data_IF_691371375633
#
_entry.id   IF_691371375633
#
_cell.length_a   1.000
_cell.length_b   1.000
_cell.length_c   1.000
_cell.angle_alpha   90.00
_cell.angle_beta   90.00
_cell.angle_gamma   90.00
#
_symmetry.space_group_name_H-M   'P 1'
#
loop_
_entity.id
_entity.type
_entity.pdbx_description
1 polymer ?
#
# COMPACT_ATOMS: atom_id res chain seq x y z
N UNK A 1 12.95 10.37 -12.18
CA UNK A 1 12.00 11.34 -11.71
C UNK A 1 12.19 11.70 -10.47
N UNK A 2 11.85 12.83 -10.52
CA UNK A 2 12.14 13.53 -9.35
C UNK A 2 11.27 13.40 -8.22
N UNK A 3 12.01 13.33 -7.11
CA UNK A 3 11.13 13.05 -5.59
C UNK A 3 9.82 13.66 -5.55
N UNK A 4 9.58 15.41 -5.88
CA UNK A 4 8.91 16.11 -6.10
C UNK A 4 7.80 15.26 -6.69
N UNK A 5 7.77 14.54 -8.18
CA UNK A 5 6.93 13.99 -8.88
C UNK A 5 6.31 13.05 -8.32
N UNK A 6 7.04 11.97 -7.90
CA UNK A 6 6.63 11.07 -6.94
C UNK A 6 6.02 10.89 -6.05
N UNK A 7 6.01 12.83 -5.17
CA UNK A 7 4.83 12.41 -3.86
C UNK A 7 3.92 12.99 -4.48
N UNK A 8 3.67 13.93 -5.48
CA UNK A 8 2.55 14.55 -5.90
C UNK A 8 2.03 13.33 -6.50
N UNK A 9 2.40 12.17 -7.39
CA UNK A 9 1.60 10.99 -7.50
C UNK A 9 1.30 10.10 -7.19
N UNK A 10 2.15 9.91 -5.81
CA UNK A 10 1.30 9.39 -4.25
C UNK A 10 0.34 10.02 -3.59
N UNK A 11 0.87 11.17 -4.08
CA UNK A 11 -1.00 11.68 -3.16
C UNK A 11 -2.03 11.62 -3.90
N UNK A 12 -1.48 11.79 -5.53
CA UNK A 12 -3.20 11.80 -6.34
C UNK A 12 -3.51 10.12 -6.35
N UNK A 13 -2.75 8.90 -5.92
CA UNK A 13 -2.81 8.10 -6.24
C UNK A 13 -4.06 7.56 -4.49
N UNK A 14 -3.32 7.91 -3.46
CA UNK A 14 -4.26 8.20 -2.43
C UNK A 14 -5.53 8.67 -2.11
N UNK A 15 -5.33 10.31 -3.17
CA UNK A 15 -6.89 11.08 -3.49
C UNK A 15 -7.71 10.04 -4.25
N UNK A 16 -7.13 9.55 -5.23
CA UNK A 16 -7.79 8.43 -5.61
C UNK A 16 -8.85 7.10 -5.30
N UNK A 17 -8.24 6.54 -3.72
CA UNK A 17 -8.29 5.75 -3.20
C UNK A 17 -9.92 6.25 -2.36
N UNK A 18 -9.64 7.54 -1.86
CA UNK A 18 -10.93 8.46 -0.87
C UNK A 18 -11.91 8.76 -1.46
N UNK A 19 -11.85 8.99 -3.00
CA UNK A 19 -12.71 9.09 -3.93
C UNK A 19 -13.67 7.78 -4.71
N UNK A 20 -12.37 6.94 -4.92
CA UNK A 20 -13.28 5.81 -4.89
C UNK A 20 -14.29 4.51 -3.69
N UNK A 21 -13.42 5.14 -3.05
CA UNK A 21 -14.14 4.81 -1.55
C UNK A 21 -15.64 5.13 -1.17
N UNK A 22 -15.94 6.90 -1.31
CA UNK A 22 -16.99 7.68 -2.02
C UNK A 22 -18.16 6.93 -2.96
N UNK A 23 -17.42 6.69 -4.19
CA UNK A 23 -18.56 6.31 -5.56
C UNK A 23 -19.02 5.09 -5.42
N UNK A 24 -18.04 4.07 -4.88
CA UNK A 24 -18.83 2.83 -4.61
C UNK A 24 -17.77 1.89 -3.95
N UNK A 25 -18.13 0.57 -3.66
CA UNK A 25 -17.25 -0.21 -3.36
C UNK A 25 -16.90 -1.20 -4.27
N UNK A 26 -16.93 -0.68 -5.68
CA UNK A 26 -16.80 -1.81 -6.61
C UNK A 26 -15.77 -0.66 -7.46
N UNK A 27 -15.70 0.57 -7.30
CA UNK A 27 -14.84 1.46 -7.41
C UNK A 27 -13.72 1.41 -6.52
N UNK A 28 -13.74 1.09 -5.22
CA UNK A 28 -12.31 0.85 -4.22
C UNK A 28 -11.61 -0.37 -4.94
N UNK A 29 -12.36 -1.31 -5.20
CA UNK A 29 -12.01 -2.14 -5.68
C UNK A 29 -10.72 -2.32 -6.73
N UNK A 30 -11.93 -1.59 -7.90
CA UNK A 30 -11.26 -1.27 -9.46
C UNK A 30 -9.96 -0.64 -8.91
N UNK A 31 -9.56 0.35 -8.28
CA UNK A 31 -8.66 1.45 -7.70
C UNK A 31 -7.16 0.47 -7.28
N UNK A 32 -7.83 -0.31 -5.98
CA UNK A 32 -6.94 -1.20 -5.24
C UNK A 32 -6.48 -2.03 -6.41
N UNK A 33 -6.82 -2.75 -7.27
CA UNK A 33 -6.90 -3.96 -8.02
C UNK A 33 -5.66 -2.92 -9.92
N UNK A 34 -6.19 -1.72 -10.03
CA UNK A 34 -4.60 -1.22 -10.52
C UNK A 34 -3.75 -0.65 -9.79
N UNK A 35 -3.53 -0.70 -8.66
CA UNK A 35 -2.55 -0.04 -7.71
C UNK A 35 -1.71 -1.81 -7.16
N UNK A 36 -2.56 -2.44 -7.28
CA UNK A 36 -1.83 -3.79 -7.51
C UNK A 36 -1.46 -4.24 -8.67
N UNK A 37 -1.56 -4.24 -9.63
CA UNK A 37 -1.00 -4.17 -11.26
C UNK A 37 0.16 -3.43 -11.44
N UNK A 38 0.05 -2.18 -11.02
CA UNK A 38 1.00 -1.24 -11.17
C UNK A 38 2.60 -1.50 -10.58
N UNK A 39 2.09 -2.02 -8.92
CA UNK A 39 3.04 -2.90 -7.53
C UNK A 39 3.68 -4.10 -8.66
N UNK A 40 2.47 -4.82 -8.95
CA UNK A 40 2.99 -6.10 -9.48
C UNK A 40 4.50 -5.84 -11.27
N UNK A 41 4.04 -4.86 -11.97
CA UNK A 41 4.38 -4.62 -12.93
C UNK A 41 5.93 -4.22 -12.92
N UNK A 42 5.97 -3.39 -11.80
CA UNK A 42 7.19 -2.32 -11.44
C UNK A 42 8.12 -2.85 -10.18
N UNK A 43 7.59 -4.09 -9.81
CA UNK A 43 7.89 -4.22 -8.32
C UNK A 43 9.98 -5.28 -8.54
N UNK A 44 9.64 -6.07 -9.84
CA UNK A 44 10.83 -6.84 -10.02
C UNK A 44 11.31 -5.55 -10.54
N UNK A 45 11.78 -4.83 -10.93
CA UNK A 45 12.39 -3.81 -11.89
C UNK A 45 12.62 -2.86 -10.56
N UNK A 46 12.29 -2.40 -9.22
CA UNK A 46 12.30 -1.79 -8.11
C UNK A 46 13.36 -2.77 -7.34
N UNK A 47 13.50 -3.69 -7.36
CA UNK A 47 14.56 -4.47 -6.67
C UNK A 47 15.37 -5.44 -7.50
N UNK A 48 15.40 -5.18 -8.49
CA UNK A 48 16.61 -5.44 -9.89
C UNK A 48 16.39 -7.05 -9.49
N UNK A 49 15.17 -7.62 -9.23
CA UNK A 49 15.38 -8.70 -9.41
C UNK A 49 15.81 -9.80 -10.70
N UNK A 50 16.38 -10.84 -10.67
CA UNK A 50 16.40 -11.74 -12.01
C UNK A 50 15.59 -13.06 -12.60
N UNK A 51 14.21 -12.71 -11.89
CA UNK A 51 13.03 -13.67 -12.43
C UNK A 51 12.25 -12.25 -12.66
N UNK A 52 12.23 -11.72 -13.51
CA UNK A 52 11.05 -10.46 -13.59
C UNK A 52 9.83 -11.12 -14.03
N UNK A 53 9.82 -11.91 -14.86
CA UNK A 53 8.16 -11.90 -15.83
C UNK A 53 7.76 -12.98 -14.47
N UNK A 54 8.35 -13.72 -13.72
CA UNK A 54 8.11 -14.60 -12.93
C UNK A 54 7.61 -14.29 -11.51
N UNK A 55 8.24 -13.05 -10.84
CA UNK A 55 7.89 -12.35 -9.92
C UNK A 55 6.47 -11.34 -10.22
N UNK A 56 6.71 -10.65 -11.56
CA UNK A 56 5.34 -10.08 -11.82
C UNK A 56 4.62 -11.03 -11.83
N UNK A 57 3.91 -12.10 -12.53
CA UNK A 57 2.88 -13.34 -12.32
C UNK A 57 2.57 -13.38 -11.21
N UNK A 58 3.77 -13.83 -10.07
CA UNK A 58 3.17 -14.26 -8.90
C UNK A 58 2.58 -12.94 -8.13
N UNK A 59 3.16 -12.06 -8.05
CA UNK A 59 2.54 -10.52 -7.27
C UNK A 59 1.02 -9.99 -7.65
N UNK A 60 0.46 -10.18 -9.26
CA UNK A 60 -0.12 -10.07 -10.12
C UNK A 60 -1.75 -11.03 -9.00
N UNK A 61 -1.00 -11.95 -9.72
CA UNK A 61 -1.97 -13.47 -9.14
C UNK A 61 -2.28 -13.52 -7.32
N UNK A 62 -1.67 -13.55 -7.07
CA UNK A 62 -1.46 -12.94 -5.22
C UNK A 62 -2.43 -11.82 -5.28
N UNK A 63 -2.16 -10.59 -5.65
CA UNK A 63 -2.85 -9.63 -4.98
C UNK A 63 -3.83 -9.72 -5.49
N UNK A 64 -4.47 -10.01 -7.02
CA UNK A 64 -5.87 -9.83 -7.42
C UNK A 64 -6.58 -11.25 -6.64
N UNK A 65 -5.93 -12.50 -6.69
CA UNK A 65 -6.35 -13.41 -5.84
C UNK A 65 -7.00 -12.86 -4.45
N UNK A 66 -6.00 -11.84 -3.81
CA UNK A 66 -6.37 -10.94 -2.37
C UNK A 66 -7.25 -10.69 -2.37
N UNK A 67 -7.72 -9.61 -3.57
CA UNK A 67 -8.93 -9.08 -3.68
C UNK A 67 -9.94 -9.69 -4.14
N UNK A 68 -10.14 -10.41 -4.90
CA UNK A 68 -11.53 -11.71 -4.61
C UNK A 68 -11.50 -12.34 -4.20
N UNK A 69 -10.98 -13.20 -2.89
CA UNK A 69 -11.15 -13.47 -2.05
C UNK A 69 -11.79 -12.74 -0.87
N UNK A 70 -11.53 -11.38 -0.53
CA UNK A 70 -11.83 -10.62 0.20
C UNK A 70 -13.19 -10.19 -0.23
N UNK A 71 -13.40 -9.92 -1.65
CA UNK A 71 -14.51 -9.49 -2.23
C UNK A 71 -16.19 -10.28 -1.88
N UNK A 72 -15.37 -11.95 -2.38
CA UNK A 72 -16.23 -12.94 -2.26
C UNK A 72 -16.13 -13.00 -0.61
N UNK A 73 -15.69 -13.32 0.15
CA UNK A 73 -15.59 -13.26 1.54
C UNK A 73 -17.07 -12.83 2.33
N UNK A 74 -18.12 -13.51 2.77
CA UNK A 74 -18.98 -12.74 3.61
C UNK A 74 -18.30 -12.91 5.13
N UNK A 75 -18.87 -12.38 5.68
CA UNK A 75 -18.67 -12.52 7.76
C UNK A 75 -16.99 -12.21 7.83
N UNK A 76 -17.17 -11.14 9.09
CA UNK A 76 -15.73 -11.12 9.89
C UNK A 76 -15.30 -12.43 10.45
N UNK A 77 -13.99 -12.06 10.54
CA UNK A 77 -12.83 -11.02 10.47
C UNK A 77 -12.71 -11.21 8.84
N UNK A 78 -12.70 -10.31 7.93
CA UNK A 78 -12.46 -10.22 6.67
C UNK A 78 -11.57 -10.78 5.81
N UNK A 79 -10.06 -10.49 6.75
CA UNK A 79 -8.79 -10.78 6.01
C UNK A 79 -8.27 -12.29 6.78
N UNK A 80 -9.65 -13.53 7.26
CA UNK A 80 -9.29 -14.36 7.37
C UNK A 80 -8.50 -15.90 7.10
N UNK A 81 -8.56 -14.86 5.15
CA UNK A 81 -8.70 -16.18 3.96
C UNK A 81 -7.20 -15.33 3.33
N UNK A 82 -6.54 -14.10 4.05
CA UNK A 82 -5.07 -13.76 3.31
C UNK A 82 -4.14 -14.31 3.55
N UNK A 83 -4.05 -15.47 4.68
CA UNK A 83 -3.08 -16.18 5.40
C UNK A 83 -2.85 -17.48 4.45
N UNK A 84 -4.41 -18.32 3.61
CA UNK A 84 -4.03 -18.90 2.64
C UNK A 84 -3.52 -18.59 0.95
N UNK A 85 -4.04 -17.51 0.98
CA UNK A 85 -3.70 -16.90 -0.54
C UNK A 85 -2.17 -16.17 -0.28
N UNK A 86 -1.77 -16.08 1.02
CA UNK A 86 0.40 -15.80 1.31
C UNK A 86 0.66 -17.03 1.20
N UNK A 87 0.60 -18.03 1.78
CA UNK A 87 0.85 -19.67 1.48
C UNK A 87 0.80 -20.10 0.27
N UNK A 88 -0.03 -19.94 -0.61
CA UNK A 88 -0.12 -20.54 -2.11
C UNK A 88 0.38 -19.92 -3.10
N UNK A 89 1.07 -18.28 -2.64
CA UNK A 89 1.81 -17.46 -3.68
C UNK A 89 3.09 -17.42 -3.34
N UNK A 90 3.50 -17.79 -1.74
CA UNK A 90 4.68 -18.61 -1.29
C UNK A 90 4.88 -20.07 -2.20
N UNK A 91 4.22 -20.43 -2.52
CA UNK A 91 4.75 -22.17 -2.92
C UNK A 91 4.41 -21.55 -4.71
N UNK A 92 3.31 -20.79 -5.25
CA UNK A 92 3.69 -20.25 -6.21
C UNK A 92 4.91 -19.63 -6.69
N UNK A 93 5.51 -18.79 -5.91
CA UNK A 93 7.18 -17.87 -6.36
C UNK A 93 8.20 -19.11 -6.34
N UNK A 94 8.00 -20.38 -5.01
CA UNK A 94 9.17 -21.72 -5.53
C UNK A 94 8.71 -22.39 -7.09
N UNK A 95 7.82 -22.32 -7.18
CA UNK A 95 7.09 -23.14 -8.48
C UNK A 95 7.84 -22.30 -9.70
N UNK A 96 7.62 -20.65 -9.72
CA UNK A 96 8.14 -19.85 -10.46
C UNK A 96 9.73 -19.83 -10.72
N UNK A 97 10.23 -19.84 -9.71
CA UNK A 97 11.98 -20.41 -9.49
C UNK A 97 12.27 -21.75 -10.06
N UNK A 98 11.72 -22.83 -10.40
CA UNK A 98 11.80 -24.01 -10.49
C UNK A 98 12.10 -24.50 -12.03
N UNK A 99 10.71 -23.24 -12.91
CA UNK A 99 10.77 -23.26 -14.09
C UNK A 99 11.94 -22.16 -14.87
N UNK A 100 12.37 -21.70 -13.93
CA UNK A 100 13.34 -20.51 -14.31
C UNK A 100 14.26 -21.66 -15.26
N UNK A 101 14.94 -21.23 -16.23
CA UNK A 101 15.87 -21.82 -16.87
C UNK A 101 17.44 -21.46 -16.56
N UNK A 102 17.32 -20.03 -15.98
CA UNK A 102 18.45 -19.72 -15.39
C UNK A 102 19.24 -21.05 -14.60
N UNK A 103 20.43 -20.24 -14.34
CA UNK A 103 21.41 -21.46 -13.12
C UNK A 103 21.55 -21.35 -11.74
N UNK A 104 20.24 -20.82 -11.57
CA UNK A 104 19.68 -20.31 -10.16
C UNK A 104 20.65 -19.61 -9.08
N UNK A 105 21.01 -18.73 -10.01
CA UNK A 105 21.83 -17.23 -9.35
C UNK A 105 21.08 -16.21 -8.73
N UNK A 106 21.12 -16.09 -7.44
CA UNK A 106 20.32 -15.31 -6.44
C UNK A 106 18.66 -15.96 -6.05
N UNK A 107 18.80 -16.81 -6.36
CA UNK A 107 17.69 -17.59 -6.00
C UNK A 107 16.63 -16.62 -4.97
N UNK A 108 17.57 -17.17 -3.68
CA UNK A 108 17.01 -16.78 -2.72
C UNK A 108 16.67 -15.43 -2.68
N UNK A 109 17.48 -14.19 -2.92
CA UNK A 109 17.24 -12.81 -3.46
C UNK A 109 15.92 -12.53 -4.50
N UNK A 110 15.93 -13.67 -5.36
CA UNK A 110 14.79 -13.36 -6.25
C UNK A 110 13.13 -13.80 -5.30
N UNK A 111 13.48 -14.88 -4.97
CA UNK A 111 11.82 -15.45 -3.55
C UNK A 111 11.52 -14.56 -2.45
N UNK A 112 12.70 -14.25 -2.36
CA UNK A 112 12.50 -12.80 -0.91
C UNK A 112 12.30 -11.90 -1.30
N UNK A 113 12.44 -11.26 -2.43
CA UNK A 113 12.10 -10.22 -3.16
C UNK A 113 10.59 -10.52 -3.54
N UNK A 114 10.45 -11.47 -4.08
CA UNK A 114 8.88 -11.92 -4.60
C UNK A 114 7.80 -12.02 -3.61
N UNK A 115 8.04 -12.76 -2.75
CA UNK A 115 7.38 -12.25 -1.62
C UNK A 115 7.44 -10.98 -0.80
N UNK A 116 7.90 -10.35 -0.81
CA UNK A 116 7.93 -9.17 -0.16
C UNK A 116 6.65 -8.46 -0.81
N UNK A 117 7.13 -8.50 -1.94
CA UNK A 117 6.13 -7.85 -3.38
C UNK A 117 4.76 -8.56 -2.61
N UNK A 118 4.33 -9.41 -3.26
CA UNK A 118 3.09 -10.39 -2.32
C UNK A 118 2.70 -10.22 -0.98
N UNK A 119 3.54 -9.51 -0.42
CA UNK A 119 2.99 -9.04 1.34
C UNK A 119 2.42 -7.40 0.65
N UNK A 120 3.22 -6.60 0.06
CA UNK A 120 2.84 -5.37 -0.39
C UNK A 120 1.24 -5.45 -1.04
N UNK A 121 1.18 -6.27 -1.96
CA UNK A 121 -0.10 -6.36 -2.82
C UNK A 121 -1.42 -6.62 -2.10
N UNK A 122 -1.04 -8.09 -1.05
CA UNK A 122 -1.96 -8.67 -0.02
C UNK A 122 -2.52 -7.35 0.88
N UNK A 123 -1.49 -6.49 1.29
CA UNK A 123 -1.88 -5.31 2.11
C UNK A 123 -2.84 -4.16 1.51
N UNK A 124 -3.04 -4.29 0.27
CA UNK A 124 -4.19 -3.30 -0.61
C UNK A 124 -4.97 -3.83 -0.12
N UNK A 125 -5.41 -5.10 -0.12
CA UNK A 125 -7.08 -5.72 0.35
C UNK A 125 -7.60 -5.21 1.67
N UNK A 126 -6.67 -4.52 2.54
CA UNK A 126 -7.41 -4.23 4.11
C UNK A 126 -7.45 -2.87 3.36
N UNK A 127 -7.49 -2.05 2.17
CA UNK A 127 -8.39 -0.95 2.05
C UNK A 127 -10.16 -1.17 1.85
N UNK A 128 -10.13 -2.31 0.98
CA UNK A 128 -11.74 -2.64 1.16
C UNK A 128 -12.35 -3.04 2.53
N UNK A 129 -11.76 -3.79 3.11
CA UNK A 129 -11.90 -4.34 4.25
C UNK A 129 -12.03 -3.41 5.47
N UNK A 130 -11.40 -2.08 5.06
CA UNK A 130 -12.07 -1.20 5.85
C UNK A 130 -13.05 -0.35 5.51
N UNK A 131 -13.17 -0.49 4.02
CA UNK A 131 -14.55 0.34 4.12
C UNK A 131 -15.56 -0.28 4.35
N UNK A 132 -15.68 -1.59 5.25
CA UNK A 132 -16.62 -2.66 5.39
C UNK A 132 -16.91 -3.15 6.99
N UNK A 133 -15.39 -2.10 7.60
CA UNK A 133 -16.28 -1.91 9.00
C UNK A 133 -16.55 -1.12 9.43
N UNK A 134 -17.02 -0.96 11.03
CA UNK A 134 -17.66 -0.02 11.40
C UNK A 134 -16.49 1.68 11.28
N UNK A 135 -17.33 2.60 11.16
CA UNK A 135 -16.30 4.10 10.72
C UNK A 135 -16.07 3.66 8.84
N UNK A 136 -16.21 2.46 8.35
CA UNK A 136 -16.20 2.20 6.37
C UNK A 136 -15.51 3.78 6.20
N UNK A 137 -16.30 3.94 4.89
CA UNK A 137 -15.26 5.00 4.05
C UNK A 137 -14.93 6.34 4.87
N UNK A 138 -15.82 6.74 5.71
CA UNK A 138 -14.82 7.75 6.73
C UNK A 138 -13.50 7.50 7.58
N UNK A 139 -12.94 6.44 7.45
CA UNK A 139 -11.86 5.60 7.84
C UNK A 139 -10.79 5.41 6.97
N UNK A 140 -11.51 5.05 5.66
CA UNK A 140 -10.89 4.77 4.49
C UNK A 140 -10.01 6.49 3.91
N UNK A 141 -11.53 7.68 4.23
CA UNK A 141 -10.57 8.78 3.66
C UNK A 141 -10.04 9.84 4.61
N UNK A 142 -9.91 9.31 6.04
CA UNK A 142 -9.32 9.85 6.79
C UNK A 142 -7.86 9.41 6.74
N UNK A 143 -7.77 8.14 6.43
CA UNK A 143 -6.25 7.65 6.54
C UNK A 143 -5.50 7.95 4.79
N UNK A 144 -6.24 8.14 3.74
CA UNK A 144 -5.65 8.35 2.29
C UNK A 144 -5.53 10.21 2.41
N UNK A 145 -6.33 11.04 3.03
CA UNK A 145 -6.33 11.98 2.87
C UNK A 145 -4.71 12.25 4.06
N UNK A 146 -4.60 11.63 5.52
CA UNK A 146 -3.04 11.70 6.09
C UNK A 146 -2.15 10.90 5.37
N UNK A 147 -2.01 10.24 4.53
CA UNK A 147 -1.09 9.64 3.49
C UNK A 147 -0.93 10.60 2.43
N UNK A 148 -1.89 11.31 1.75
CA UNK A 148 -1.50 12.32 0.87
C UNK A 148 -1.04 13.57 1.36
N UNK A 149 -1.48 14.06 2.62
CA UNK A 149 -1.06 15.17 3.54
C UNK A 149 0.54 14.72 3.91
N UNK A 150 1.07 13.87 4.48
CA UNK A 150 2.03 13.54 4.55
C UNK A 150 3.15 13.47 3.88
N UNK A 151 2.66 13.17 2.54
CA UNK A 151 3.27 12.88 0.92
C UNK A 151 3.95 14.47 0.47
N UNK A 152 2.57 15.13 0.81
CA UNK A 152 2.66 16.11 0.24
C UNK A 152 4.46 17.38 0.86
N UNK A 153 4.63 16.94 2.05
CA UNK A 153 5.46 17.75 3.11
C UNK A 153 6.57 17.41 2.55
N UNK A 154 6.93 16.54 1.59
CA UNK A 154 8.13 16.56 0.93
C UNK A 154 8.51 17.31 0.09
N UNK A 155 7.91 17.89 -0.55
CA UNK A 155 8.15 19.40 -1.47
C UNK A 155 9.00 20.31 -0.57
N UNK A 156 9.08 20.48 -0.15
CA UNK A 156 9.97 21.39 1.23
C UNK A 156 11.39 20.38 1.39
N UNK A 157 12.21 21.08 1.20
CA UNK A 157 13.59 20.53 1.43
C UNK A 157 14.10 20.42 3.10
N UNK A 158 13.26 19.64 4.03
CA UNK A 158 13.94 19.99 4.93
C UNK A 158 15.01 18.65 5.35
N UNK A 159 16.04 19.18 6.34
CA UNK A 159 16.47 17.52 6.91
C UNK A 159 15.92 16.28 7.55
N UNK A 160 16.72 15.21 7.16
CA UNK A 160 15.73 14.34 7.08
C UNK A 160 15.01 13.74 8.13
N UNK A 161 15.17 14.17 9.52
CA UNK A 161 14.49 13.86 10.58
C UNK A 161 13.71 14.71 10.95
N UNK A 162 13.40 16.11 10.72
CA UNK A 162 12.44 16.96 10.04
C UNK A 162 11.71 17.07 9.65
N UNK A 163 11.86 16.52 8.29
CA UNK A 163 11.00 15.89 7.08
C UNK A 163 9.90 14.77 7.61
N UNK A 164 10.65 13.71 7.97
CA UNK A 164 9.88 12.55 9.20
C UNK A 164 8.73 13.47 10.02
N UNK A 165 9.26 13.69 10.79
CA UNK A 165 8.03 14.79 11.90
C UNK A 165 7.31 15.54 11.34
N UNK A 166 7.81 16.25 10.59
CA UNK A 166 6.30 17.10 9.59
C UNK A 166 5.64 16.44 8.68
N UNK A 167 6.03 15.12 8.47
CA UNK A 167 5.49 14.89 7.71
C UNK A 167 4.22 13.64 8.92
N UNK A 168 4.93 13.11 9.89
CA UNK A 168 4.00 12.89 10.95
C UNK A 168 2.95 13.27 11.26
N UNK A 169 3.48 14.62 11.63
CA UNK A 169 2.37 15.51 12.44
C UNK A 169 1.39 16.26 11.45
N UNK A 170 1.91 16.35 10.34
CA UNK A 170 0.53 16.75 9.11
C UNK A 170 -0.50 16.61 9.00
N UNK A 171 0.12 14.46 8.87
CA UNK A 171 -0.67 13.23 9.19
C UNK A 171 -1.82 13.52 9.91
N UNK A 172 -1.35 13.40 10.87
CA UNK A 172 -2.00 13.57 12.19
C UNK A 172 -2.74 14.50 12.44
N UNK A 173 -2.62 15.81 12.00
CA UNK A 173 -3.18 16.54 12.95
C UNK A 173 -4.18 16.78 11.60
N UNK A 174 -4.20 16.36 10.11
CA UNK A 174 -5.56 16.68 9.31
C UNK A 174 -6.03 15.25 9.48
N UNK A 175 -5.69 14.24 9.79
CA UNK A 175 -6.36 12.93 9.89
C UNK A 175 -7.36 13.18 11.33
N UNK A 176 -6.69 14.04 12.50
CA UNK A 176 -7.41 14.57 13.62
C UNK A 176 -8.53 15.52 13.66
N UNK A 177 -8.06 16.51 12.22
CA UNK A 177 -9.11 17.51 11.93
C UNK A 177 -10.34 17.16 11.32
N UNK A 178 -10.00 15.89 10.47
CA UNK A 178 -11.31 15.61 9.42
C UNK A 178 -12.11 14.67 10.22
N UNK A 179 -11.55 14.26 11.09
CA UNK A 179 -12.60 13.40 12.52
C UNK A 179 -13.88 14.05 13.11
N UNK A 180 -13.75 15.34 13.34
CA UNK A 180 -14.56 16.13 13.43
C UNK A 180 -15.71 16.38 12.84
N UNK A 181 -15.49 16.59 10.93
CA UNK A 181 -16.37 16.30 9.95
C UNK A 181 -16.67 14.59 9.34
N UNK A 182 -16.32 13.97 9.86
CA UNK A 182 -16.63 12.55 9.34
C UNK A 182 -17.12 11.85 10.64
N UNK A 183 -18.48 11.28 10.10
CA UNK A 183 -19.02 11.01 11.07
C UNK A 183 -19.47 9.83 11.97
N UNK A 184 -18.00 9.19 12.05
CA UNK A 184 -17.88 8.00 12.14
C UNK A 184 -16.50 7.19 13.09
N UNK A 185 -15.50 8.68 13.19
CA UNK A 185 -14.46 8.33 13.43
C UNK A 185 -14.02 9.47 14.60
N UNK A 186 -13.56 8.82 15.85
CA UNK A 186 -13.14 9.77 16.88
C UNK A 186 -12.28 10.63 16.57
N UNK A 187 -12.37 12.05 16.90
CA UNK A 187 -10.97 12.67 16.48
C UNK A 187 -9.36 12.01 17.11
N UNK A 188 -9.71 11.33 18.23
CA UNK A 188 -8.26 10.45 18.68
C UNK A 188 -8.05 9.36 17.78
N UNK A 189 -9.41 9.01 17.84
CA UNK A 189 -8.66 7.50 16.63
C UNK A 189 -7.96 8.44 15.12
N UNK A 190 -8.64 9.24 14.89
CA UNK A 190 -8.50 9.61 13.70
C UNK A 190 -7.10 10.09 13.65
N UNK A 191 -6.56 11.00 14.66
CA UNK A 191 -5.06 11.28 14.89
C UNK A 191 -4.29 10.27 15.23
N UNK A 192 -4.35 9.22 15.50
CA UNK A 192 -3.67 8.04 15.54
C UNK A 192 -3.67 7.66 14.08
N UNK A 193 -4.88 7.15 13.46
CA UNK A 193 -4.20 6.97 12.32
C UNK A 193 -3.50 7.62 11.36
N UNK A 194 -3.89 8.53 11.60
CA UNK A 194 -2.96 9.90 10.75
C UNK A 194 -1.78 10.04 11.15
N UNK A 195 -1.22 9.83 12.78
CA UNK A 195 0.20 9.80 13.05
C UNK A 195 0.51 8.15 12.89
N UNK A 196 -0.13 6.93 12.20
CA UNK A 196 0.54 5.63 12.07
C UNK A 196 0.63 5.84 10.28
N UNK A 197 -0.46 6.26 10.23
CA UNK A 197 -0.24 6.30 8.15
C UNK A 197 1.29 7.67 7.82
N UNK A 198 1.04 8.33 8.73
CA UNK A 198 2.22 9.23 8.76
C UNK A 198 3.97 8.55 8.89
N UNK A 199 4.13 7.90 9.67
CA UNK A 199 5.32 7.50 9.96
C UNK A 199 5.50 6.20 8.89
N UNK A 200 4.44 5.83 8.73
CA UNK A 200 4.77 4.47 6.93
C UNK A 200 5.12 4.77 5.83
N UNK A 201 4.57 6.03 5.96
CA UNK A 201 4.53 6.97 4.57
C UNK A 201 5.76 7.61 4.38
N UNK A 202 6.43 8.07 5.67
CA UNK A 202 7.42 8.99 5.50
C UNK A 202 8.81 7.91 5.57
N UNK A 203 8.35 7.06 6.47
CA UNK A 203 9.54 6.08 6.24
C UNK A 203 10.07 4.54 5.03
N UNK A 204 9.25 4.86 4.16
CA UNK A 204 8.99 3.90 3.00
C UNK A 204 9.15 5.20 1.45
N UNK A 205 9.55 6.51 2.05
CA UNK A 205 9.75 7.48 1.37
C UNK A 205 11.48 7.37 1.66
N UNK A 206 11.99 7.54 2.33
CA UNK A 206 13.18 7.50 3.16
C UNK A 206 13.85 6.26 2.35
N UNK A 207 13.12 5.31 2.71
CA UNK A 207 13.57 3.62 2.13
C UNK A 207 13.68 3.97 0.43
N UNK A 208 12.85 4.33 -0.08
CA UNK A 208 13.01 4.65 -1.65
C UNK A 208 13.66 5.82 -2.26
N UNK A 209 14.28 6.10 -1.59
CA UNK A 209 14.81 7.56 -1.71
C UNK A 209 15.98 7.38 -2.38
N UNK A 210 16.26 6.11 -1.20
CA UNK A 210 18.49 5.73 -1.78
C UNK A 210 18.01 4.76 -2.73
N UNK A 211 17.47 4.32 -3.62
CA UNK A 211 17.55 3.46 -4.46
C UNK A 211 17.42 4.19 -5.97
N UNK A 212 18.98 3.42 -6.23
CA UNK A 212 19.48 3.84 -7.51
C UNK A 212 18.59 3.20 -8.76
N UNK A 213 17.61 2.25 -8.78
CA UNK A 213 16.99 1.61 -9.69
C UNK A 213 15.41 2.34 -10.14
N UNK A 214 15.34 3.49 -9.59
CA UNK A 214 13.84 4.33 -9.78
C UNK A 214 14.55 5.56 -11.05
N UNK A 215 15.51 5.15 -12.21
CA UNK A 215 15.59 5.36 -13.10
C UNK A 215 14.73 4.81 -14.29
N UNK A 216 14.27 3.65 -13.99
CA UNK A 216 12.96 2.61 -14.59
C UNK A 216 11.88 3.48 -14.50
N UNK A 217 11.55 3.93 -15.61
CA UNK A 217 9.77 3.99 -15.35
C UNK A 217 8.68 3.19 -14.45
N UNK A 218 8.93 1.79 -14.57
CA UNK A 218 8.26 0.99 -14.19
C UNK A 218 8.58 0.46 -12.77
N UNK A 219 9.83 0.83 -12.27
CA UNK A 219 10.13 0.82 -10.80
C UNK A 219 9.33 1.88 -10.40
N UNK A 220 9.68 3.16 -10.85
CA UNK A 220 9.18 4.26 -10.27
C UNK A 220 7.67 4.33 -9.90
N UNK A 221 7.18 3.71 -10.98
CA UNK A 221 5.78 3.49 -10.94
C UNK A 221 5.04 2.64 -9.54
N UNK A 222 5.79 1.62 -9.07
CA UNK A 222 5.78 1.09 -8.24
C UNK A 222 6.07 1.65 -6.90
N UNK A 223 7.37 2.39 -7.04
CA UNK A 223 7.97 3.15 -5.73
C UNK A 223 6.27 4.11 -5.44
N UNK A 224 5.76 4.84 -6.65
CA UNK A 224 4.47 5.43 -5.91
C UNK A 224 3.69 4.93 -5.60
N UNK A 225 3.16 3.53 -5.67
CA UNK A 225 2.00 2.83 -5.47
C UNK A 225 2.51 2.17 -3.61
N UNK A 226 3.22 1.99 -3.86
CA UNK A 226 4.02 0.94 -2.56
C UNK A 226 3.25 1.55 -1.40
N UNK A 227 3.43 2.69 -0.84
CA UNK A 227 2.94 3.56 0.42
C UNK A 227 1.37 3.51 0.67
N UNK A 228 0.53 3.63 -0.76
CA UNK A 228 -0.93 3.71 -0.99
C UNK A 228 -0.93 2.08 -0.74
N UNK A 229 -0.82 1.49 -1.01
CA UNK A 229 -0.99 0.20 -1.36
C UNK A 229 -0.88 -0.88 0.32
N UNK A 230 0.49 -0.44 0.77
CA UNK A 230 0.78 -0.98 2.14
C UNK A 230 0.20 -0.57 3.32
N UNK A 231 -0.35 0.56 2.95
CA UNK A 231 -1.02 1.49 4.21
C UNK A 231 -2.58 0.94 4.05
N UNK A 232 -3.17 0.01 3.55
CA UNK A 232 -4.35 -0.37 3.46
C UNK A 232 -4.62 -1.74 4.86
N UNK A 233 -4.17 -2.52 4.94
CA UNK A 233 -4.13 -3.28 5.76
C UNK A 233 -3.38 -2.60 7.71
N UNK A 234 -2.89 -1.44 7.40
CA UNK A 234 -2.33 -0.78 8.68
C UNK A 234 -3.92 0.02 8.74
N UNK A 235 -4.28 0.58 7.70
CA UNK A 235 -5.75 1.04 8.27
C UNK A 235 -6.45 0.41 8.79
N UNK A 236 -6.94 -0.93 8.01
CA UNK A 236 -7.99 -1.92 8.55
C UNK A 236 -7.80 -2.19 10.08
N UNK A 237 -6.68 -2.63 10.62
CA UNK A 237 -5.72 -3.46 11.66
C UNK A 237 -6.15 -2.01 12.94
N UNK A 238 -5.49 -0.52 12.44
CA UNK A 238 -5.69 0.46 13.52
C UNK A 238 -7.02 0.57 13.13
N UNK A 239 -8.17 0.93 12.48
CA UNK A 239 -9.21 1.37 12.34
C UNK A 239 -10.32 0.01 13.35
N UNK A 240 -10.27 -1.39 13.09
CA UNK A 240 -10.50 -2.86 14.07
C UNK A 240 -10.22 -2.14 15.69
N UNK A 241 -9.49 -1.70 15.99
CA UNK A 241 -8.54 -1.41 17.27
C UNK A 241 -9.05 -0.25 17.88
N UNK A 242 -9.15 0.80 17.21
CA UNK A 242 -9.78 1.87 17.76
C UNK A 242 -11.41 2.36 17.27
N UNK A 243 -11.77 1.86 16.51
CA UNK A 243 -13.27 2.18 16.11
C UNK A 243 -14.34 0.81 16.54
N UNK A 244 -13.61 -0.10 16.67
CA UNK A 244 -14.75 -1.73 16.74
C UNK A 244 -14.63 -2.65 15.36
#
# INVERSE_FOLDING_TARGET
>A
MDALTRAVLTTAAAISLAAAAYVSEWALIGVAALAVLVVALGWPALLDLPARLGSRFVVALSGLGALAVITFTDGEPFLRDLPVVLALAVLLSFVSELMRPDGRVRMVESVAGTVCGVLVVLAAAGWISAGRTVGGTSLVVVAAVALAVGTATSVVPFSPWLGLTVAVLASGAVAFGLAFVLPDVTPLAGGLIGVAVGVLGATLREVFDRMPTLSLRSAAAAAIVVPVTVTGTLVYVVGRLLVG
#
